data_IF_807200902010
#
_entry.id   IF_807200902010
#
_cell.length_a   1.000
_cell.length_b   1.000
_cell.length_c   1.000
_cell.angle_alpha   90.00
_cell.angle_beta   90.00
_cell.angle_gamma   90.00
#
_symmetry.space_group_name_H-M   'P 1'
#
loop_
_entity.id
_entity.type
_entity.pdbx_description
1 polymer ?
#
# COMPACT_ATOMS: atom_id res chain seq x y z
N UNK A 1 -14.72 -0.86 -9.32
CA UNK A 1 -13.36 -1.12 -8.91
C UNK A 1 -13.12 -1.00 -7.69
N UNK A 2 -13.10 -1.83 -6.41
CA UNK A 2 -12.92 -1.23 -5.25
C UNK A 2 -11.73 -0.60 -4.91
N UNK A 3 -11.65 0.61 -4.52
CA UNK A 3 -10.33 1.41 -4.60
C UNK A 3 -9.06 0.82 -3.77
N UNK A 4 -9.47 -0.20 -2.61
CA UNK A 4 -8.57 -0.87 -1.69
C UNK A 4 -8.50 -2.43 -2.44
N UNK A 5 -8.76 -3.01 -3.30
CA UNK A 5 -8.51 -3.71 -4.38
C UNK A 5 -7.56 -3.54 -5.43
N UNK A 6 -7.28 -1.80 -5.84
CA UNK A 6 -6.82 -1.57 -6.59
C UNK A 6 -5.20 -1.52 -5.83
N UNK A 7 -5.41 -0.96 -4.71
CA UNK A 7 -3.84 -0.62 -3.70
C UNK A 7 -3.63 -1.88 -3.36
N UNK A 8 -3.81 -2.88 -2.91
CA UNK A 8 -3.83 -4.49 -3.02
C UNK A 8 -2.86 -4.87 -3.84
N UNK A 9 -3.48 -4.47 -5.10
CA UNK A 9 -2.38 -5.22 -6.51
C UNK A 9 -1.87 -4.45 -6.55
N UNK A 10 -1.69 -2.70 -6.41
CA UNK A 10 -0.42 -2.31 -7.13
C UNK A 10 0.87 -2.72 -5.82
N UNK A 11 0.63 -2.66 -4.43
CA UNK A 11 1.04 -3.06 -3.28
C UNK A 11 2.00 -4.62 -3.53
N UNK A 12 1.29 -5.79 -4.11
CA UNK A 12 1.67 -6.80 -4.73
C UNK A 12 2.70 -7.11 -5.94
N UNK A 13 2.07 -6.09 -6.62
CA UNK A 13 3.55 -5.84 -7.87
C UNK A 13 4.60 -5.02 -7.74
N UNK A 14 4.72 -3.97 -6.58
CA UNK A 14 5.45 -2.62 -6.47
C UNK A 14 6.05 -2.92 -4.90
N UNK A 15 5.37 -4.34 -4.36
CA UNK A 15 6.16 -4.21 -2.86
C UNK A 15 7.60 -5.24 -2.70
N UNK A 16 7.72 -6.39 -4.10
CA UNK A 16 8.78 -6.76 -3.92
C UNK A 16 9.01 -8.03 -3.05
N UNK A 17 9.81 -9.12 -3.12
CA UNK A 17 9.89 -9.81 -2.38
C UNK A 17 10.16 -9.63 -1.06
N UNK A 18 11.03 -8.96 -0.41
CA UNK A 18 11.47 -9.11 0.55
C UNK A 18 10.78 -7.98 1.49
N UNK A 19 9.29 -7.23 0.53
CA UNK A 19 9.19 -6.10 1.87
C UNK A 19 8.03 -7.38 1.94
N UNK A 20 7.09 -8.30 1.62
CA UNK A 20 6.13 -9.23 2.05
C UNK A 20 6.90 -10.52 3.47
N UNK A 21 7.79 -10.60 3.35
CA UNK A 21 8.53 -10.97 4.14
C UNK A 21 9.15 -10.56 5.61
N UNK A 22 9.78 -9.25 4.97
CA UNK A 22 10.88 -8.62 5.88
C UNK A 22 10.21 -7.18 6.43
N UNK A 23 9.39 -6.68 5.47
CA UNK A 23 8.95 -5.38 5.62
C UNK A 23 8.95 -4.51 4.36
N UNK A 24 9.30 -3.34 4.54
CA UNK A 24 9.37 -2.23 3.58
C UNK A 24 10.96 -2.03 4.28
N UNK A 25 11.67 -2.07 5.15
CA UNK A 25 12.75 -2.28 5.17
C UNK A 25 13.99 -2.95 4.63
N UNK A 26 13.08 -4.55 4.46
CA UNK A 26 13.65 -5.42 4.04
C UNK A 26 13.92 -6.08 3.05
N UNK A 27 12.69 -5.46 1.63
CA UNK A 27 12.77 -5.31 0.41
C UNK A 27 11.52 -4.78 -0.37
N UNK A 28 11.21 -3.57 0.31
CA UNK A 28 10.44 -2.72 -0.22
C UNK A 28 11.18 -1.46 -0.98
N UNK A 29 11.51 -0.89 -2.04
CA UNK A 29 12.13 0.24 -2.86
C UNK A 29 10.88 1.04 -2.46
N UNK A 30 11.05 2.82 -2.22
CA UNK A 30 10.51 3.69 -1.66
C UNK A 30 8.80 3.66 -2.38
N UNK A 31 8.77 3.10 -3.33
CA UNK A 31 7.02 2.62 -3.94
C UNK A 31 6.59 1.82 -2.96
N UNK A 32 6.97 0.95 -2.27
CA UNK A 32 6.14 -0.07 -1.99
C UNK A 32 5.94 0.56 -0.16
N UNK A 33 6.44 1.10 -0.08
CA UNK A 33 6.75 1.73 1.20
C UNK A 33 5.27 3.08 1.02
N UNK A 34 5.58 3.70 -0.21
CA UNK A 34 4.42 4.76 0.14
C UNK A 34 2.85 4.24 0.05
N UNK A 35 2.66 3.11 -1.12
CA UNK A 35 1.86 2.08 -1.49
C UNK A 35 1.13 1.61 0.13
N UNK A 36 1.95 1.07 1.08
CA UNK A 36 1.89 0.84 2.51
C UNK A 36 0.93 1.94 3.13
N UNK A 37 1.61 3.70 3.25
CA UNK A 37 1.32 4.39 3.76
C UNK A 37 -0.30 4.92 3.11
N UNK A 38 -0.13 5.31 2.08
CA UNK A 38 -1.43 5.54 1.35
C UNK A 38 -2.93 4.31 2.15
N UNK A 39 -2.51 2.63 1.81
CA UNK A 39 -3.55 1.79 2.45
C UNK A 39 -3.70 2.42 3.49
N UNK A 40 -2.62 2.64 4.85
CA UNK A 40 -3.49 3.05 6.29
C UNK A 40 -3.93 4.27 6.21
N UNK A 41 -3.77 5.18 5.46
CA UNK A 41 -4.54 6.17 5.90
C UNK A 41 -5.77 6.16 5.02
N UNK A 42 -6.12 5.61 4.32
CA UNK A 42 -7.27 5.28 3.46
C UNK A 42 -8.06 4.33 4.38
N UNK A 43 -7.40 3.31 5.02
CA UNK A 43 -8.12 2.31 6.46
C UNK A 43 -8.62 3.25 7.35
N UNK A 44 -7.69 4.27 8.11
CA UNK A 44 -8.05 5.06 9.10
C UNK A 44 -9.21 5.79 8.20
N UNK A 45 -10.06 5.84 7.43
CA UNK A 45 -10.92 6.92 6.77
C UNK A 45 -10.60 8.42 5.96
N UNK A 46 -8.97 8.36 5.97
CA UNK A 46 -8.57 9.36 4.81
C UNK A 46 -9.38 8.95 3.34
N UNK A 47 -9.36 9.87 3.02
CA UNK A 47 -9.77 10.07 1.44
C UNK A 47 -11.02 9.81 1.58
N UNK A 48 -11.91 9.87 2.49
CA UNK A 48 -13.25 9.80 2.60
C UNK A 48 -14.16 10.98 1.92
N UNK A 49 -14.07 11.52 0.93
CA UNK A 49 -14.62 12.85 0.60
C UNK A 49 -15.58 13.06 1.69
N UNK A 50 -15.86 14.64 2.04
CA UNK A 50 -17.45 15.12 2.47
C UNK A 50 -18.10 15.16 1.65
N UNK A 51 -19.03 14.69 1.97
CA UNK A 51 -20.65 14.41 1.04
C UNK A 51 -21.24 15.64 2.07
#
# INVERSE_FOLDING_TARGET
MNLLVIILLLLLLFGGGGFYIGGPAVGGGGLGLILLIVLIVYLMGGFRGRK
#
